data_IF_493563339224
#
_entry.id   IF_493563339224
#
_cell.length_a   1.000
_cell.length_b   1.000
_cell.length_c   1.000
_cell.angle_alpha   90.00
_cell.angle_beta   90.00
_cell.angle_gamma   90.00
#
_symmetry.space_group_name_H-M   'P 1'
#
loop_
_entity.id
_entity.type
_entity.pdbx_description
1 polymer ?
#
# COMPACT_ATOMS: atom_id res chain seq x y z
N UNK A 1 21.18 -59.70 -15.43
CA UNK A 1 19.98 -59.56 -16.35
C UNK A 1 18.82 -60.21 -15.93
N UNK A 2 17.66 -59.55 -15.77
CA UNK A 2 17.15 -58.74 -16.90
C UNK A 2 16.46 -57.27 -16.46
N UNK A 3 16.23 -55.99 -17.20
CA UNK A 3 15.32 -55.40 -17.17
C UNK A 3 14.22 -55.83 -17.02
N UNK A 4 13.37 -55.18 -16.55
CA UNK A 4 11.70 -54.76 -16.43
C UNK A 4 11.22 -53.71 -16.97
N UNK A 5 10.84 -53.97 -18.40
CA UNK A 5 10.74 -53.03 -19.17
C UNK A 5 8.99 -52.26 -18.78
N UNK A 6 9.10 -51.16 -18.53
CA UNK A 6 8.07 -50.28 -18.58
C UNK A 6 7.51 -49.20 -19.37
N UNK A 7 5.78 -49.88 -20.02
CA UNK A 7 5.63 -49.37 -21.56
C UNK A 7 4.98 -47.53 -20.96
N UNK A 8 6.18 -46.73 -22.10
CA UNK A 8 5.78 -45.42 -22.08
C UNK A 8 3.73 -45.13 -21.87
N UNK A 9 3.85 -44.62 -20.90
CA UNK A 9 1.91 -43.95 -20.41
C UNK A 9 2.20 -42.54 -21.00
N UNK A 10 1.74 -42.10 -22.26
CA UNK A 10 1.45 -40.95 -23.04
C UNK A 10 0.39 -40.45 -22.37
N UNK A 11 0.96 -39.19 -21.27
CA UNK A 11 -0.44 -38.14 -20.37
C UNK A 11 -0.35 -37.16 -21.47
N UNK A 12 -2.03 -37.34 -21.83
CA UNK A 12 -2.38 -36.33 -22.75
C UNK A 12 -2.85 -35.10 -22.17
N UNK A 13 -3.08 -34.20 -22.42
CA UNK A 13 -3.58 -32.84 -21.75
C UNK A 13 -5.28 -32.95 -21.31
N UNK A 14 -4.79 -32.18 -20.00
CA UNK A 14 -5.55 -30.87 -19.25
C UNK A 14 -5.66 -31.40 -18.29
N UNK A 15 -5.40 -30.53 -17.29
CA UNK A 15 -5.90 -30.05 -16.15
C UNK A 15 -5.31 -28.43 -15.85
N UNK A 16 -6.55 -27.75 -14.92
CA UNK A 16 -6.35 -26.27 -14.43
C UNK A 16 -5.63 -26.15 -13.05
N UNK A 17 -4.44 -25.74 -13.27
CA UNK A 17 -3.45 -25.30 -12.01
C UNK A 17 -4.09 -24.33 -11.43
N UNK A 18 -4.96 -24.39 -10.19
CA UNK A 18 -5.04 -23.30 -9.58
C UNK A 18 -4.19 -24.51 -8.35
N UNK A 19 -3.74 -23.36 -7.14
CA UNK A 19 -3.61 -24.09 -6.08
C UNK A 19 -1.90 -25.08 -5.51
N UNK A 20 -1.09 -23.97 -5.08
CA UNK A 20 -0.65 -22.87 -4.48
C UNK A 20 0.10 -24.79 -3.78
N UNK A 21 1.86 -24.69 -3.31
CA UNK A 21 2.33 -23.84 -2.10
C UNK A 21 3.90 -24.07 -1.97
N UNK A 22 4.26 -23.32 -1.63
CA UNK A 22 5.76 -23.87 -0.52
C UNK A 22 6.90 -24.14 -2.07
N UNK A 23 7.61 -22.90 -2.02
CA UNK A 23 8.85 -22.70 -2.46
C UNK A 23 9.64 -21.71 -1.32
N UNK A 24 10.73 -22.58 -0.41
CA UNK A 24 11.02 -21.84 0.31
C UNK A 24 12.05 -20.38 -0.04
N UNK A 25 11.90 -19.18 0.59
CA UNK A 25 12.39 -18.10 0.90
C UNK A 25 14.16 -18.80 -0.11
N UNK A 26 14.05 -18.25 -1.68
CA UNK A 26 15.05 -17.27 -2.01
C UNK A 26 14.70 -16.19 -2.47
N UNK A 27 15.42 -15.17 -1.12
CA UNK A 27 15.98 -13.85 -1.37
C UNK A 27 16.50 -13.81 -2.67
N UNK A 28 15.83 -13.65 -4.14
CA UNK A 28 16.66 -13.14 -5.23
C UNK A 28 16.80 -11.74 -4.76
N UNK A 29 17.89 -11.51 -5.25
CA UNK A 29 19.07 -10.19 -5.41
C UNK A 29 18.72 -9.11 -6.21
N UNK A 30 18.23 -9.56 -7.13
CA UNK A 30 17.79 -8.89 -8.59
C UNK A 30 16.83 -9.55 -9.43
N UNK A 31 15.54 -8.58 -9.49
CA UNK A 31 14.75 -9.00 -10.20
C UNK A 31 14.63 -8.33 -11.36
N UNK A 32 13.72 -9.20 -12.76
CA UNK A 32 13.30 -8.41 -13.88
C UNK A 32 11.87 -7.73 -13.32
N UNK A 33 11.86 -6.75 -14.39
CA UNK A 33 10.43 -5.95 -13.78
C UNK A 33 9.07 -6.82 -13.93
N UNK A 34 9.12 -7.99 -14.69
CA UNK A 34 8.05 -8.85 -14.36
C UNK A 34 8.42 -9.84 -13.64
N UNK A 35 9.24 -10.24 -12.66
CA UNK A 35 9.37 -10.97 -10.97
C UNK A 35 8.96 -10.13 -10.44
N UNK A 36 9.72 -8.52 -10.46
CA UNK A 36 9.13 -7.62 -9.38
C UNK A 36 7.68 -7.28 -9.59
N UNK A 37 6.99 -7.63 -10.56
CA UNK A 37 5.88 -7.65 -10.46
C UNK A 37 4.88 -8.91 -9.75
N UNK A 38 5.59 -9.67 -10.18
CA UNK A 38 5.00 -10.93 -9.41
C UNK A 38 5.15 -10.82 -7.75
N UNK A 39 6.00 -10.28 -7.41
CA UNK A 39 6.91 -10.66 -6.25
C UNK A 39 5.96 -9.29 -5.23
N UNK A 40 5.86 -8.59 -5.85
CA UNK A 40 5.00 -7.42 -4.92
C UNK A 40 3.50 -7.13 -5.46
N UNK A 41 2.68 -7.72 -6.56
CA UNK A 41 1.39 -7.54 -7.05
C UNK A 41 1.49 -6.04 -7.65
N UNK A 42 2.10 -5.66 -7.97
CA UNK A 42 2.56 -4.03 -8.40
C UNK A 42 2.59 -4.58 -10.13
N UNK A 43 1.47 -4.06 -11.02
CA UNK A 43 1.48 -3.95 -12.60
C UNK A 43 2.99 -3.48 -13.13
N UNK A 44 3.53 -3.99 -13.88
CA UNK A 44 4.72 -3.07 -14.70
C UNK A 44 5.10 -1.64 -14.90
N UNK A 45 3.27 -1.52 -15.49
CA UNK A 45 3.41 0.02 -15.63
C UNK A 45 3.44 0.89 -14.66
N UNK A 46 2.82 0.07 -13.75
CA UNK A 46 2.41 1.40 -12.15
C UNK A 46 4.13 1.34 -11.99
N UNK A 47 4.89 0.23 -11.99
CA UNK A 47 6.78 0.05 -11.26
C UNK A 47 6.91 1.26 -12.33
N UNK A 48 7.32 1.21 -13.35
CA UNK A 48 7.60 2.74 -14.29
C UNK A 48 6.63 3.69 -13.92
N UNK A 49 5.88 4.14 -13.85
CA UNK A 49 5.12 5.24 -13.54
C UNK A 49 6.04 5.69 -12.46
N UNK A 50 6.23 4.62 -11.02
CA UNK A 50 7.03 5.00 -9.83
C UNK A 50 8.09 5.64 -9.61
N UNK A 51 9.10 4.99 -10.68
CA UNK A 51 10.09 5.58 -11.52
C UNK A 51 9.93 7.02 -11.80
N UNK A 52 9.21 6.79 -13.32
CA UNK A 52 9.00 8.49 -13.69
C UNK A 52 8.35 9.26 -12.69
N UNK A 53 7.88 9.30 -11.42
CA UNK A 53 7.50 10.36 -10.62
C UNK A 53 8.33 10.53 -9.49
N UNK A 54 9.89 9.69 -9.90
CA UNK A 54 11.00 9.69 -8.83
C UNK A 54 10.62 9.88 -7.24
N UNK A 55 9.09 8.48 -7.89
CA UNK A 55 8.88 7.63 -5.50
C UNK A 55 9.89 6.46 -5.41
N UNK A 56 10.79 6.52 -6.53
CA UNK A 56 11.68 4.99 -6.78
C UNK A 56 12.73 4.99 -7.33
N UNK A 57 14.14 4.71 -7.52
CA UNK A 57 15.46 4.88 -8.15
C UNK A 57 14.98 4.38 -9.44
N UNK A 58 15.49 4.41 -10.12
CA UNK A 58 15.29 3.91 -11.54
C UNK A 58 16.36 2.46 -11.57
N UNK A 59 16.22 1.36 -12.31
CA UNK A 59 16.54 0.34 -12.50
C UNK A 59 18.34 0.52 -12.94
N UNK A 60 18.96 -0.83 -12.49
CA UNK A 60 20.42 -0.80 -12.48
C UNK A 60 20.93 -1.55 -14.06
N UNK A 61 21.90 -0.38 -14.65
CA UNK A 61 21.56 -1.19 -15.96
C UNK A 61 20.77 -0.74 -17.24
N UNK A 62 20.81 -0.45 -18.58
CA UNK A 62 19.84 -0.07 -19.15
C UNK A 62 19.37 -0.94 -20.72
N UNK A 63 17.95 -0.67 -20.49
CA UNK A 63 17.18 -1.38 -21.94
C UNK A 63 17.13 -2.97 -21.40
N UNK A 64 17.33 -3.99 -22.35
CA UNK A 64 16.89 -5.06 -21.48
C UNK A 64 17.65 -6.14 -20.67
N UNK A 65 18.74 -5.08 -20.43
CA UNK A 65 19.79 -5.69 -18.99
C UNK A 65 19.38 -5.06 -17.80
N UNK A 66 18.53 -4.02 -18.16
CA UNK A 66 17.79 -3.48 -16.80
C UNK A 66 17.64 -4.81 -15.34
N UNK A 67 18.15 -4.17 -14.49
CA UNK A 67 17.93 -5.11 -12.98
C UNK A 67 16.93 -4.56 -12.17
N UNK A 68 16.32 -4.90 -11.18
CA UNK A 68 16.04 -4.17 -9.96
C UNK A 68 16.26 -4.89 -9.02
N UNK A 69 17.03 -4.13 -7.72
CA UNK A 69 17.23 -5.22 -6.69
C UNK A 69 16.14 -5.30 -5.65
N UNK A 70 16.69 -5.85 -4.66
CA UNK A 70 15.81 -5.88 -3.10
C UNK A 70 14.81 -4.70 -2.50
N UNK A 71 15.87 -3.76 -2.50
CA UNK A 71 15.61 -2.60 -2.19
C UNK A 71 14.25 -1.93 -2.78
N UNK A 72 14.15 -2.12 -3.98
CA UNK A 72 13.03 -1.96 -5.05
C UNK A 72 11.44 -3.18 -4.63
N UNK A 73 11.71 -4.15 -4.37
CA UNK A 73 10.76 -4.67 -3.51
C UNK A 73 10.24 -4.33 -2.16
N UNK A 74 11.08 -3.84 -1.69
CA UNK A 74 10.91 -3.87 -0.23
C UNK A 74 9.90 -1.98 -0.47
N UNK A 75 10.29 -0.90 -1.51
CA UNK A 75 9.50 0.46 -1.81
C UNK A 75 8.25 0.33 -1.86
N UNK A 76 8.49 -1.16 -3.20
CA UNK A 76 6.55 -1.07 -3.94
C UNK A 76 5.82 -1.67 -2.66
N UNK A 77 6.56 -2.64 -1.47
CA UNK A 77 5.83 -3.22 -0.97
C UNK A 77 5.14 -2.05 0.48
N UNK A 78 5.71 -0.89 0.74
CA UNK A 78 5.70 0.13 1.31
C UNK A 78 4.65 0.64 0.64
N UNK A 79 4.82 1.42 -0.60
CA UNK A 79 3.66 2.02 -1.34
C UNK A 79 2.66 1.36 -1.36
N UNK A 80 2.53 0.58 -1.13
CA UNK A 80 1.22 -0.78 -1.68
C UNK A 80 0.30 -0.41 -0.02
N UNK A 81 1.16 -0.58 1.06
CA UNK A 81 0.78 -0.27 2.42
C UNK A 81 0.16 1.44 2.80
N UNK A 82 1.20 1.85 1.97
CA UNK A 82 0.84 3.37 2.31
C UNK A 82 -0.68 3.75 1.30
N UNK A 83 -0.83 3.28 0.24
CA UNK A 83 -2.03 3.26 -0.90
C UNK A 83 -3.44 3.05 0.18
N UNK A 84 -2.76 1.65 0.23
CA UNK A 84 -3.87 0.99 1.03
C UNK A 84 -4.77 1.96 2.58
N UNK A 85 -3.57 2.75 3.31
CA UNK A 85 -3.73 3.87 4.10
C UNK A 85 -4.68 5.33 3.92
N UNK A 86 -4.82 4.98 2.41
CA UNK A 86 -5.46 6.46 1.99
C UNK A 86 -4.31 7.46 1.31
N UNK A 87 -2.84 7.20 2.04
CA UNK A 87 -1.73 8.51 1.54
C UNK A 87 -1.62 8.82 -0.32
N UNK A 88 -1.03 9.80 -0.22
CA UNK A 88 -1.42 10.95 -1.43
C UNK A 88 0.26 10.53 -1.58
N UNK A 89 0.55 10.11 -3.12
CA UNK A 89 1.33 9.92 -3.70
C UNK A 89 2.74 10.59 -3.71
N UNK A 90 2.61 11.91 -3.14
CA UNK A 90 3.40 12.95 -3.04
C UNK A 90 4.38 12.82 -1.26
N UNK A 91 3.26 12.38 -0.43
CA UNK A 91 3.15 12.04 0.37
C UNK A 91 4.27 11.00 1.32
N UNK A 92 3.80 9.89 0.27
CA UNK A 92 4.10 8.31 -0.02
C UNK A 92 5.95 8.84 -0.08
N UNK A 93 6.18 9.82 -1.37
CA UNK A 93 7.25 10.12 -1.97
C UNK A 93 8.38 10.51 -0.89
N UNK A 94 7.96 11.60 -0.18
CA UNK A 94 8.39 12.13 0.79
C UNK A 94 9.15 11.19 2.52
N UNK A 95 7.89 10.01 2.47
CA UNK A 95 8.63 8.99 3.17
C UNK A 95 9.33 7.71 3.21
N UNK A 96 9.29 7.65 1.50
CA UNK A 96 10.96 6.92 1.33
C UNK A 96 11.89 7.53 1.04
N UNK A 97 11.87 8.78 1.13
CA UNK A 97 13.17 9.55 1.19
C UNK A 97 13.78 9.87 2.43
N UNK A 98 12.72 10.27 3.24
CA UNK A 98 13.16 10.77 4.45
C UNK A 98 13.65 9.60 5.13
N UNK A 99 13.62 8.16 5.20
CA UNK A 99 14.03 7.02 5.55
C UNK A 99 12.61 6.84 7.21
N UNK A 100 11.85 7.57 7.07
CA UNK A 100 10.89 8.00 8.06
C UNK A 100 10.26 6.91 8.38
N UNK A 101 10.80 5.74 9.92
CA UNK A 101 9.47 4.74 10.25
C UNK A 101 8.72 5.55 10.29
N UNK A 102 7.27 5.35 9.50
CA UNK A 102 5.68 5.83 9.45
C UNK A 102 5.72 4.21 9.83
N UNK A 103 5.16 3.19 11.16
CA UNK A 103 4.85 2.17 11.44
C UNK A 103 3.80 2.65 11.44
N UNK A 104 2.82 2.32 10.00
CA UNK A 104 1.06 1.80 10.43
C UNK A 104 1.20 0.32 10.86
N UNK A 105 0.97 0.20 11.85
CA UNK A 105 0.59 -0.74 12.89
C UNK A 105 -0.91 -0.81 13.09
N UNK A 106 -1.36 -1.84 11.28
CA UNK A 106 -2.21 -2.13 11.65
C UNK A 106 -2.94 -3.37 12.72
N UNK A 107 -3.18 -2.67 14.07
CA UNK A 107 -3.09 -3.97 14.89
C UNK A 107 -4.22 -4.50 15.27
N UNK A 108 -4.79 -5.68 14.89
CA UNK A 108 -6.09 -6.42 14.94
C UNK A 108 -6.50 -6.13 16.10
N UNK A 109 -8.15 -5.53 16.42
CA UNK A 109 -9.01 -5.15 17.64
C UNK A 109 -8.44 -6.71 18.38
N UNK A 110 -8.21 -6.23 19.46
CA UNK A 110 -7.44 -7.70 20.36
C UNK A 110 -9.10 -8.29 21.15
N UNK A 111 -9.06 -9.71 20.78
CA UNK A 111 -10.59 -9.86 21.01
C UNK A 111 -10.45 -9.89 23.11
N UNK A 112 -11.50 -9.36 23.73
CA UNK A 112 -12.33 -9.45 24.78
C UNK A 112 -11.36 -8.17 25.40
N UNK A 113 -10.98 -7.00 24.57
CA UNK A 113 -10.11 -5.98 25.33
C UNK A 113 -10.93 -4.83 25.42
N UNK A 114 -11.46 -4.07 25.50
CA UNK A 114 -12.15 -2.66 25.53
C UNK A 114 -11.07 -1.43 25.39
N UNK A 115 -10.81 -1.01 24.38
CA UNK A 115 -9.76 0.12 23.56
C UNK A 115 -10.93 1.16 23.66
N UNK A 116 -10.26 2.37 24.38
CA UNK A 116 -10.97 3.56 24.64
C UNK A 116 -10.87 4.58 23.56
N UNK A 117 -11.91 4.22 22.24
CA UNK A 117 -12.33 4.99 21.46
C UNK A 117 -13.13 6.34 21.57
N UNK A 118 -12.21 7.22 20.81
CA UNK A 118 -13.67 8.66 20.59
C UNK A 118 -13.95 8.53 19.34
N UNK A 119 -14.69 8.30 19.20
CA UNK A 119 -15.48 8.51 17.76
C UNK A 119 -16.45 9.44 17.58
N UNK A 120 -15.98 10.16 16.78
CA UNK A 120 -16.39 11.71 16.02
C UNK A 120 -17.17 12.08 15.01
N UNK A 121 -18.63 12.33 15.10
CA UNK A 121 -19.23 12.56 13.63
C UNK A 121 -18.90 14.13 13.22
N UNK A 122 -18.14 13.99 12.10
CA UNK A 122 -18.15 15.09 11.79
C UNK A 122 -18.96 16.07 10.71
N UNK A 123 -19.58 14.98 9.79
CA UNK A 123 -20.42 15.34 8.79
C UNK A 123 -21.12 14.17 8.63
N UNK A 124 -22.15 14.16 7.74
CA UNK A 124 -22.99 12.77 6.96
C UNK A 124 -21.59 12.11 6.07
N UNK A 125 -21.62 10.74 6.61
CA UNK A 125 -20.73 9.83 5.92
C UNK A 125 -19.31 10.36 6.45
N UNK A 126 -19.07 11.50 7.41
CA UNK A 126 -17.67 11.66 7.81
C UNK A 126 -17.10 11.73 9.24
N UNK A 127 -16.39 10.40 9.80
CA UNK A 127 -16.35 10.21 11.59
C UNK A 127 -14.64 10.13 11.33
N UNK A 128 -14.44 10.25 12.56
CA UNK A 128 -12.79 10.47 13.19
C UNK A 128 -12.87 9.63 14.43
N UNK A 129 -12.32 8.31 14.36
CA UNK A 129 -11.78 7.47 15.56
C UNK A 129 -10.92 7.65 15.90
N UNK A 130 -10.35 8.26 17.46
CA UNK A 130 -9.15 8.39 18.05
C UNK A 130 -8.83 7.65 18.84
N UNK A 131 -8.11 6.96 19.17
CA UNK A 131 -7.51 6.09 20.27
C UNK A 131 -6.57 6.85 21.13
N UNK A 132 -7.03 7.45 22.47
CA UNK A 132 -6.89 8.20 23.32
C UNK A 132 -5.51 7.33 24.20
N UNK A 133 -5.43 5.99 23.94
CA UNK A 133 -4.03 5.52 24.44
C UNK A 133 -3.27 5.21 23.31
N UNK A 134 -3.23 5.48 22.04
CA UNK A 134 -2.45 5.89 21.31
C UNK A 134 -1.64 7.43 20.77
N UNK A 135 -2.12 8.14 20.86
CA UNK A 135 -2.18 9.81 20.97
C UNK A 135 -1.50 10.36 21.93
N UNK A 136 -1.51 10.24 23.23
CA UNK A 136 -1.10 11.01 24.17
C UNK A 136 -1.49 12.18 24.62
N UNK A 137 -3.09 12.15 23.43
CA UNK A 137 -3.82 13.35 23.79
C UNK A 137 -5.10 13.96 25.15
N UNK A 138 -4.45 14.87 26.07
CA UNK A 138 -5.60 14.99 26.57
C UNK A 138 -7.13 15.09 26.12
N UNK A 139 -8.25 15.21 26.99
CA UNK A 139 -9.30 15.60 26.39
C UNK A 139 -9.29 17.43 25.72
N UNK A 140 -8.55 17.86 26.57
CA UNK A 140 -8.68 19.64 25.97
C UNK A 140 -8.00 19.05 24.17
N UNK A 141 -6.90 19.03 24.04
CA UNK A 141 -6.38 18.72 22.66
C UNK A 141 -6.92 18.03 22.18
N UNK A 142 -7.73 17.14 22.42
CA UNK A 142 -9.43 15.97 21.48
C UNK A 142 -10.10 17.18 21.24
N UNK A 143 -10.44 17.71 21.89
CA UNK A 143 -11.53 19.34 21.93
C UNK A 143 -11.03 19.95 20.97
N UNK A 144 -9.79 20.53 21.20
CA UNK A 144 -8.86 21.52 20.04
C UNK A 144 -8.63 20.90 18.65
N UNK A 145 -8.75 19.86 18.22
CA UNK A 145 -8.30 19.17 17.44
C UNK A 145 -10.17 18.92 16.65
N UNK A 146 -11.06 18.55 17.44
CA UNK A 146 -12.01 18.64 16.56
C UNK A 146 -12.62 19.48 16.13
N UNK A 147 -12.35 20.76 17.21
CA UNK A 147 -12.69 22.27 16.61
C UNK A 147 -12.29 22.73 15.23
N UNK A 148 -10.54 22.38 15.01
CA UNK A 148 -9.84 23.10 13.81
C UNK A 148 -10.32 21.83 12.90
N UNK A 149 -10.45 20.34 12.95
CA UNK A 149 -11.02 19.56 12.05
C UNK A 149 -12.42 20.15 11.36
N UNK A 150 -13.28 20.53 12.41
CA UNK A 150 -14.81 20.76 12.17
C UNK A 150 -14.45 22.28 10.95
N UNK A 151 -13.67 23.34 12.12
CA UNK A 151 -13.57 24.67 10.79
C UNK A 151 -13.06 24.90 9.21
N UNK A 152 -12.16 23.80 9.45
CA UNK A 152 -11.29 23.34 8.22
C UNK A 152 -12.34 22.41 7.13
N UNK A 153 -13.44 21.77 7.89
CA UNK A 153 -14.62 21.13 6.86
C UNK A 153 -15.72 22.32 6.19
N UNK A 154 -15.63 23.33 7.12
CA UNK A 154 -16.62 24.23 6.98
C UNK A 154 -16.20 25.29 6.05
N UNK A 155 -14.74 25.55 5.67
CA UNK A 155 -14.24 26.23 5.24
C UNK A 155 -14.28 25.49 3.64
N UNK A 156 -14.08 24.59 3.50
CA UNK A 156 -13.71 23.59 2.16
C UNK A 156 -15.41 23.37 1.36
N UNK A 157 -16.32 22.86 2.35
CA UNK A 157 -17.41 22.80 2.01
C UNK A 157 -18.38 24.11 1.64
N UNK A 158 -17.79 25.12 1.94
CA UNK A 158 -17.82 26.70 1.63
C UNK A 158 -16.87 27.09 0.27
N UNK A 159 -16.15 26.70 -0.21
CA UNK A 159 -14.97 26.18 -1.36
C UNK A 159 -16.06 25.95 -2.39
N UNK A 160 -16.17 24.62 -2.48
CA UNK A 160 -17.04 23.90 -2.82
C UNK A 160 -18.40 24.73 -4.21
N UNK A 161 -19.44 25.30 -3.14
CA UNK A 161 -20.45 25.96 -3.53
C UNK A 161 -19.69 27.19 -4.12
N UNK A 162 -18.72 27.53 -3.52
CA UNK A 162 -18.37 28.79 -5.20
C UNK A 162 -17.62 28.30 -6.20
N UNK A 163 -17.44 27.36 -6.25
CA UNK A 163 -16.89 26.55 -7.25
C UNK A 163 -18.33 26.35 -8.20
N UNK A 164 -19.20 25.43 -7.59
CA UNK A 164 -20.72 25.56 -8.25
C UNK A 164 -21.34 26.37 -9.20
N UNK A 165 -20.86 27.67 -8.58
CA UNK A 165 -21.83 28.96 -8.95
C UNK A 165 -21.04 29.38 -10.33
N UNK A 166 -19.85 29.34 -10.67
CA UNK A 166 -18.59 29.77 -11.54
C UNK A 166 -18.64 29.03 -12.53
N UNK A 167 -19.16 27.39 -12.78
CA UNK A 167 -19.34 26.60 -13.76
C UNK A 167 -20.76 26.54 -14.64
N UNK A 168 -21.73 27.46 -14.26
CA UNK A 168 -22.83 27.58 -14.72
C UNK A 168 -22.73 28.90 -15.49
N UNK A 169 -21.69 30.21 -16.14
CA UNK A 169 -21.92 30.96 -17.36
C UNK A 169 -20.88 30.43 -18.40
#
# INVERSE_FOLDING_TARGET
MAYFAYPQLKLGRTCSKKVQQSKFMYVKDEFTINELSEATQVEPRNIRFYIQQGVMPGPVGAGRAARYSKKHAEILRNINRWKRAGFSLERIKTLIHEDAPVDIEIRPAKLGVAEPYARVYLADGLEVHIDSARTELNSEMINKLIKSINQNYRDLSTEAKKQSSKKSR
#
